data_IF_205757236780
#
_entry.id   IF_205757236780
#
_cell.length_a   1.000
_cell.length_b   1.000
_cell.length_c   1.000
_cell.angle_alpha   90.00
_cell.angle_beta   90.00
_cell.angle_gamma   90.00
#
_symmetry.space_group_name_H-M   'P 1'
#
loop_
_entity.id
_entity.type
_entity.pdbx_description
1 polymer ?
#
# COMPACT_ATOMS: atom_id res chain seq x y z
N UNK A 1 -23.88 -5.29 8.38
CA UNK A 1 -23.55 -5.13 6.92
C UNK A 1 -22.88 -4.22 6.60
N UNK A 2 -21.75 -4.01 5.69
CA UNK A 2 -20.44 -3.05 5.47
C UNK A 2 -21.87 -2.20 4.29
N UNK A 3 -21.21 -1.12 4.27
CA UNK A 3 -22.01 0.19 3.19
C UNK A 3 -21.30 -0.34 1.86
N UNK A 4 -20.30 -1.42 1.85
CA UNK A 4 -19.65 -2.18 0.25
C UNK A 4 -20.38 -3.40 0.06
N UNK A 5 -21.22 -3.96 0.98
CA UNK A 5 -21.98 -5.09 0.57
C UNK A 5 -23.54 -4.31 -0.37
N UNK A 6 -23.50 -3.22 -0.49
CA UNK A 6 -24.81 -2.85 -1.47
C UNK A 6 -23.98 -2.21 -2.70
N UNK A 7 -22.97 -2.72 -3.14
CA UNK A 7 -22.72 -1.78 -4.36
C UNK A 7 -22.64 -3.07 -5.54
N UNK A 8 -22.43 -2.57 -6.59
CA UNK A 8 -22.69 -3.66 -7.95
C UNK A 8 -21.66 -4.65 -7.81
N UNK A 9 -22.23 -5.67 -8.39
CA UNK A 9 -21.41 -6.51 -8.18
C UNK A 9 -19.75 -6.69 -8.82
N UNK A 10 -18.50 -6.82 -7.87
CA UNK A 10 -17.28 -6.82 -8.26
C UNK A 10 -17.20 -7.56 -9.94
N UNK A 11 -16.68 -6.70 -10.35
CA UNK A 11 -16.07 -6.64 -11.84
C UNK A 11 -14.75 -6.76 -11.95
N UNK A 12 -13.89 -7.41 -13.06
CA UNK A 12 -12.91 -7.52 -13.37
C UNK A 12 -12.35 -6.71 -14.40
N UNK A 13 -13.47 -5.57 -14.84
CA UNK A 13 -12.62 -4.31 -15.60
C UNK A 13 -11.98 -3.49 -14.04
N UNK A 14 -10.49 -3.15 -15.50
CA UNK A 14 -9.43 -2.44 -14.85
C UNK A 14 -9.34 -0.96 -15.10
N UNK A 15 -11.22 -0.59 -16.03
CA UNK A 15 -11.12 0.96 -15.96
C UNK A 15 -10.72 1.45 -17.53
N UNK A 16 -9.89 0.09 -18.33
CA UNK A 16 -8.92 0.25 -19.75
C UNK A 16 -9.69 -0.35 -20.59
N UNK A 17 -10.69 -0.05 -21.47
CA UNK A 17 -11.51 -0.37 -22.52
C UNK A 17 -10.20 -0.78 -23.71
N UNK A 18 -9.62 -1.60 -24.20
CA UNK A 18 -9.12 -1.97 -25.23
C UNK A 18 -9.83 -3.78 -25.46
N UNK A 19 -10.08 -3.29 -26.67
CA UNK A 19 -10.60 -5.08 -27.67
C UNK A 19 -10.13 -5.37 -28.72
N UNK A 20 -9.81 -6.53 -28.92
CA UNK A 20 -9.44 -6.88 -29.57
C UNK A 20 -10.45 -7.38 -30.50
N UNK A 21 -10.56 -6.73 -31.61
CA UNK A 21 -11.96 -7.18 -32.70
C UNK A 21 -12.28 -8.53 -32.94
N UNK A 22 -11.09 -8.97 -33.29
CA UNK A 22 -11.19 -10.09 -34.00
C UNK A 22 -11.10 -11.51 -33.12
N UNK A 23 -10.97 -11.50 -32.15
CA UNK A 23 -11.37 -12.17 -30.44
C UNK A 23 -12.29 -11.84 -29.66
N UNK A 24 -12.59 -10.45 -30.28
CA UNK A 24 -14.14 -10.43 -29.77
C UNK A 24 -13.76 -9.64 -27.68
N UNK A 25 -12.97 -9.93 -27.06
CA UNK A 25 -12.21 -10.02 -26.49
C UNK A 25 -11.52 -8.68 -25.32
N UNK A 26 -11.55 -7.92 -24.07
CA UNK A 26 -10.96 -7.31 -23.39
C UNK A 26 -9.33 -7.18 -23.03
N UNK A 27 -8.55 -6.87 -23.95
CA UNK A 27 -6.98 -7.02 -23.70
C UNK A 27 -6.85 -6.40 -22.01
N UNK A 28 -7.67 -5.84 -21.63
CA UNK A 28 -7.14 -5.11 -20.24
C UNK A 28 -7.79 -6.36 -19.31
N UNK A 29 -8.91 -6.96 -19.37
CA UNK A 29 -9.96 -7.67 -18.07
C UNK A 29 -9.74 -9.02 -18.44
N UNK A 30 -9.47 -9.88 -20.26
CA UNK A 30 -9.87 -11.00 -20.54
C UNK A 30 -10.73 -11.24 -20.61
N UNK A 31 -12.00 -10.44 -20.84
CA UNK A 31 -13.01 -10.85 -20.20
C UNK A 31 -13.78 -10.56 -22.15
N UNK A 32 -15.13 -11.53 -22.69
CA UNK A 32 -15.74 -11.44 -23.94
C UNK A 32 -16.43 -9.77 -23.97
N UNK A 33 -16.98 -9.41 -25.44
CA UNK A 33 -17.53 -8.34 -24.85
C UNK A 33 -19.36 -8.88 -24.75
N UNK A 34 -19.37 -9.93 -24.72
CA UNK A 34 -20.93 -10.65 -24.58
C UNK A 34 -21.00 -10.73 -23.06
N UNK A 35 -19.84 -10.81 -22.09
CA UNK A 35 -19.62 -11.38 -20.43
C UNK A 35 -19.47 -9.59 -20.21
N UNK A 36 -19.22 -8.69 -20.81
CA UNK A 36 -19.18 -7.16 -20.62
C UNK A 36 -20.26 -6.95 -20.52
N UNK A 37 -21.22 -7.20 -21.50
CA UNK A 37 -22.68 -6.46 -22.39
C UNK A 37 -23.69 -7.28 -21.20
N UNK A 38 -23.70 -8.35 -20.53
CA UNK A 38 -24.89 -8.86 -19.55
C UNK A 38 -23.92 -8.10 -18.11
N UNK A 39 -22.80 -7.93 -17.88
CA UNK A 39 -22.21 -7.99 -16.50
C UNK A 39 -23.22 -7.68 -15.64
N UNK A 40 -23.66 -6.60 -15.66
CA UNK A 40 -24.65 -6.21 -14.44
C UNK A 40 -25.71 -6.80 -13.93
N UNK A 41 -26.51 -7.52 -15.38
CA UNK A 41 -27.85 -8.31 -14.48
C UNK A 41 -27.47 -9.88 -14.89
N UNK A 42 -26.33 -9.98 -14.80
CA UNK A 42 -25.58 -11.51 -14.62
C UNK A 42 -26.01 -12.33 -13.77
N UNK A 43 -26.97 -13.62 -13.20
CA UNK A 43 -26.64 -14.27 -12.30
C UNK A 43 -25.12 -14.23 -11.66
N UNK A 44 -25.37 -14.90 -10.24
CA UNK A 44 -23.77 -15.18 -9.47
C UNK A 44 -23.10 -16.39 -9.94
N UNK A 45 -23.93 -17.01 -10.57
CA UNK A 45 -23.41 -18.21 -11.09
C UNK A 45 -22.24 -18.39 -12.28
N UNK A 46 -22.69 -17.34 -13.43
CA UNK A 46 -21.94 -16.73 -14.67
C UNK A 46 -21.18 -16.24 -13.83
N UNK A 47 -21.32 -14.92 -13.55
CA UNK A 47 -19.94 -14.23 -12.97
C UNK A 47 -19.06 -15.32 -12.32
N UNK A 48 -19.56 -16.14 -11.16
CA UNK A 48 -18.06 -16.56 -10.68
C UNK A 48 -17.60 -18.07 -12.01
N UNK A 49 -18.54 -18.42 -12.67
CA UNK A 49 -17.64 -19.15 -14.11
C UNK A 49 -16.81 -18.03 -15.16
N UNK A 50 -16.89 -16.92 -15.18
CA UNK A 50 -16.25 -15.70 -15.97
C UNK A 50 -15.16 -15.59 -14.90
N UNK A 51 -15.39 -15.62 -13.38
CA UNK A 51 -13.87 -15.28 -13.07
C UNK A 51 -13.00 -16.38 -13.10
N UNK A 52 -13.62 -17.43 -12.89
CA UNK A 52 -12.79 -18.64 -12.77
C UNK A 52 -11.83 -18.95 -14.29
N UNK A 53 -12.68 -18.23 -14.93
CA UNK A 53 -11.99 -18.61 -16.70
C UNK A 53 -10.98 -17.50 -16.90
N UNK A 54 -10.81 -16.47 -16.51
CA UNK A 54 -9.72 -15.27 -15.99
C UNK A 54 -8.22 -15.62 -16.05
N UNK A 55 -8.30 -16.53 -15.15
CA UNK A 55 -6.60 -16.68 -15.13
C UNK A 55 -6.25 -17.24 -16.58
N UNK A 56 -6.88 -18.23 -16.88
CA UNK A 56 -6.49 -19.05 -18.25
C UNK A 56 -6.39 -17.61 -19.32
N UNK A 57 -7.35 -17.10 -19.67
CA UNK A 57 -7.21 -15.95 -20.81
C UNK A 57 -6.46 -14.83 -20.17
N UNK A 58 -6.35 -14.68 -18.80
CA UNK A 58 -5.07 -13.50 -18.99
C UNK A 58 -3.54 -13.77 -19.63
N UNK A 59 -3.28 -15.16 -18.99
CA UNK A 59 -2.23 -16.15 -19.66
C UNK A 59 -1.98 -15.83 -21.23
N UNK A 60 -3.07 -16.45 -21.34
CA UNK A 60 -2.79 -16.74 -23.04
C UNK A 60 -2.96 -14.93 -23.50
N UNK A 61 -3.32 -14.05 -23.27
CA UNK A 61 -3.18 -12.48 -23.61
C UNK A 61 -2.33 -11.89 -23.45
N UNK A 62 -1.21 -12.91 -21.86
CA UNK A 62 0.40 -11.98 -21.75
C UNK A 62 -0.02 -10.96 -20.94
N UNK A 63 -1.31 -11.31 -20.13
CA UNK A 63 -1.41 -10.02 -19.19
C UNK A 63 -0.66 -10.25 -17.92
N UNK A 64 0.22 -9.41 -17.64
CA UNK A 64 1.19 -8.87 -16.72
C UNK A 64 0.24 -8.84 -15.07
N UNK A 65 -1.11 -8.23 -15.13
CA UNK A 65 -2.07 -8.00 -13.88
C UNK A 65 -3.22 -8.43 -14.48
N UNK A 66 -3.96 -9.14 -13.48
CA UNK A 66 -5.06 -9.09 -13.09
C UNK A 66 -5.96 -8.70 -12.08
N UNK A 67 -7.13 -8.40 -12.42
CA UNK A 67 -7.87 -7.99 -10.96
C UNK A 67 -8.31 -8.98 -10.05
N UNK A 68 -8.19 -8.98 -8.73
CA UNK A 68 -9.35 -9.98 -7.91
C UNK A 68 -10.27 -9.85 -7.57
N UNK A 69 -11.41 -10.65 -7.60
CA UNK A 69 -12.66 -10.34 -6.93
C UNK A 69 -12.32 -10.38 -5.61
N UNK A 70 -11.52 -9.51 -4.83
CA UNK A 70 -11.95 -9.12 -3.59
C UNK A 70 -12.36 -7.97 -3.51
N UNK A 71 -13.11 -7.43 -2.36
CA UNK A 71 -14.31 -6.27 -1.77
C UNK A 71 -14.54 -6.36 -0.55
N UNK A 72 -14.66 -4.99 0.02
CA UNK A 72 -14.76 -4.98 1.42
C UNK A 72 -14.25 -5.77 2.46
N UNK A 73 -14.91 -6.54 2.90
CA UNK A 73 -14.95 -7.58 4.21
C UNK A 73 -13.91 -8.86 3.62
N UNK A 74 -14.44 -9.19 2.24
CA UNK A 74 -13.23 -10.37 1.80
C UNK A 74 -11.46 -9.94 1.63
N UNK A 75 -11.59 -8.57 1.02
CA UNK A 75 -10.43 -7.39 0.15
C UNK A 75 -9.24 -7.83 1.64
N UNK A 76 -9.97 -7.37 3.03
CA UNK A 76 -9.58 -7.13 4.28
C UNK A 76 -9.32 -8.64 4.95
N UNK A 77 -9.89 -9.45 5.11
CA UNK A 77 -9.76 -11.00 5.78
C UNK A 77 -8.69 -11.80 4.72
N UNK A 78 -8.72 -11.47 3.01
CA UNK A 78 -7.67 -11.70 2.35
C UNK A 78 -6.33 -10.92 2.26
N UNK A 79 -6.40 -9.87 2.78
CA UNK A 79 -5.25 -9.87 3.25
C UNK A 79 -4.53 -9.93 4.50
N UNK A 80 -5.12 -10.05 5.88
CA UNK A 80 -4.87 -10.31 6.88
C UNK A 80 -4.31 -11.51 7.12
N UNK A 81 -5.27 -12.75 6.10
CA UNK A 81 -4.61 -13.90 6.28
C UNK A 81 -3.64 -14.50 5.68
N UNK A 82 -2.91 -13.39 4.13
CA UNK A 82 -1.47 -13.50 3.56
C UNK A 82 -0.54 -13.40 5.08
N UNK A 83 -1.01 -11.84 5.19
CA UNK A 83 0.29 -11.17 6.12
C UNK A 83 0.25 -12.31 7.72
N UNK A 84 -0.79 -12.77 7.81
CA UNK A 84 -0.64 -13.90 8.96
C UNK A 84 0.01 -15.09 8.46
N UNK A 85 -0.01 -15.62 7.44
CA UNK A 85 0.22 -16.60 6.68
C UNK A 85 2.44 -16.08 6.36
N UNK A 86 2.66 -15.01 6.53
CA UNK A 86 4.01 -14.47 6.54
C UNK A 86 4.57 -13.95 5.62
N UNK A 87 3.43 -13.22 4.64
CA UNK A 87 3.98 -12.52 3.52
C UNK A 87 4.39 -11.14 3.92
N UNK A 88 4.74 -10.72 3.36
CA UNK A 88 5.48 -9.01 3.57
C UNK A 88 4.57 -7.78 2.48
N UNK A 89 3.85 -7.36 3.54
CA UNK A 89 3.53 -6.04 2.90
C UNK A 89 4.39 -4.93 2.81
N UNK A 90 4.38 -4.37 1.33
CA UNK A 90 5.46 -3.47 1.25
C UNK A 90 4.38 -2.19 1.22
N UNK A 91 4.31 -0.73 1.69
CA UNK A 91 3.70 0.19 1.50
C UNK A 91 4.96 1.74 1.24
N UNK A 92 4.40 2.00 -0.02
CA UNK A 92 5.23 3.82 0.36
C UNK A 92 5.86 4.08 -1.23
N UNK A 93 6.78 4.61 -1.63
CA UNK A 93 7.39 5.11 -2.80
C UNK A 93 8.63 4.21 -2.46
N UNK A 94 8.99 4.12 -3.94
CA UNK A 94 10.65 3.56 -4.75
C UNK A 94 11.68 4.52 -4.05
N UNK A 95 12.66 3.73 -2.76
CA UNK A 95 12.83 4.50 -1.74
C UNK A 95 12.97 5.16 -0.56
N UNK A 96 11.68 5.09 -0.20
CA UNK A 96 10.98 5.68 1.23
C UNK A 96 9.32 4.54 1.40
N UNK A 97 10.20 3.49 1.98
CA UNK A 97 9.13 2.34 2.21
C UNK A 97 8.56 1.72 3.25
N UNK A 98 7.93 1.36 3.97
CA UNK A 98 7.87 0.09 5.30
C UNK A 98 7.91 -1.26 4.24
N UNK A 99 8.10 -2.10 4.98
CA UNK A 99 8.28 -3.86 5.03
C UNK A 99 7.72 -4.33 6.24
N UNK A 100 6.29 -4.76 6.17
CA UNK A 100 5.52 -5.16 7.02
C UNK A 100 5.21 -6.79 7.12
N UNK A 101 6.05 -7.63 8.02
CA UNK A 101 6.45 -9.30 7.75
C UNK A 101 5.96 -10.03 9.09
N UNK A 102 4.96 -10.59 9.76
CA UNK A 102 5.20 -11.27 10.60
C UNK A 102 6.00 -12.17 10.60
N UNK A 103 7.00 -11.98 12.30
CA UNK A 103 8.02 -13.69 12.17
C UNK A 103 6.98 -14.58 12.82
N UNK A 104 8.12 -15.76 12.37
CA UNK A 104 7.53 -17.08 13.03
C UNK A 104 7.51 -16.66 14.63
N UNK A 105 6.48 -17.17 15.26
CA UNK A 105 6.46 -16.97 16.53
C UNK A 105 5.92 -15.66 17.36
N UNK A 106 5.84 -14.52 16.37
CA UNK A 106 5.13 -12.92 16.69
C UNK A 106 3.95 -13.21 17.27
N UNK A 107 3.45 -12.49 18.17
CA UNK A 107 2.32 -12.23 18.78
C UNK A 107 1.36 -11.28 17.57
N UNK A 108 -0.19 -11.94 16.75
CA UNK A 108 -0.38 -10.80 16.06
C UNK A 108 -2.02 -10.47 16.26
N UNK A 109 -2.36 -9.42 16.62
CA UNK A 109 -3.57 -8.89 17.10
C UNK A 109 -4.41 -8.78 15.65
N UNK A 110 -5.24 -9.16 15.33
CA UNK A 110 -6.00 -8.78 13.84
C UNK A 110 -7.42 -8.67 14.42
N UNK A 111 -8.27 -7.46 13.64
CA UNK A 111 -9.25 -6.79 13.82
C UNK A 111 -9.71 -6.39 12.88
N UNK A 112 -11.01 -6.97 12.44
CA UNK A 112 -11.80 -6.23 11.16
C UNK A 112 -13.09 -5.75 11.64
N UNK A 113 -13.75 -4.45 11.61
CA UNK A 113 -14.40 -3.75 11.88
C UNK A 113 -14.74 -2.64 11.33
N UNK A 114 -15.93 -2.50 11.24
CA UNK A 114 -16.53 -1.27 10.23
C UNK A 114 -15.29 -0.66 8.91
N UNK A 115 -15.28 -1.83 8.14
CA UNK A 115 -14.39 -1.66 6.70
C UNK A 115 -13.42 -1.32 6.79
N UNK A 116 -13.10 -1.69 8.20
CA UNK A 116 -11.32 -1.24 8.36
C UNK A 116 -10.74 -2.74 8.94
N UNK A 117 -9.50 -3.20 8.42
CA UNK A 117 -8.39 -4.23 9.35
C UNK A 117 -7.52 -3.34 10.32
N UNK A 118 -7.66 -4.09 11.24
CA UNK A 118 -6.26 -2.98 11.96
C UNK A 118 -5.15 -4.70 12.62
N UNK A 119 -3.94 -4.81 12.52
CA UNK A 119 -3.10 -5.71 12.41
C UNK A 119 -1.79 -5.42 13.39
N UNK A 120 -1.90 -5.58 14.49
CA UNK A 120 -0.47 -5.21 15.83
C UNK A 120 0.14 -6.34 15.99
N UNK A 121 1.77 -6.49 15.58
CA UNK A 121 3.26 -6.75 15.41
C UNK A 121 4.13 -6.32 16.55
N UNK A 122 5.11 -6.75 17.26
CA UNK A 122 5.41 -6.32 18.93
C UNK A 122 5.94 -4.72 17.91
N UNK A 123 6.54 -4.76 16.84
CA UNK A 123 7.62 -3.88 16.37
C UNK A 123 6.74 -3.11 15.22
N UNK A 124 5.83 -3.19 15.14
CA UNK A 124 4.55 -2.44 14.16
C UNK A 124 3.17 -2.79 14.20
N UNK A 125 2.35 -1.89 13.64
CA UNK A 125 0.69 -1.93 13.39
C UNK A 125 0.72 -0.96 12.05
N UNK A 126 -0.56 -1.82 11.45
CA UNK A 126 -1.39 -1.55 10.42
C UNK A 126 -2.49 -0.95 10.29
N UNK A 127 -3.23 -0.17 10.02
CA UNK A 127 -4.74 0.02 9.37
C UNK A 127 -4.90 0.24 7.56
N UNK A 128 -5.92 -0.89 7.59
CA UNK A 128 -6.19 -1.01 6.17
C UNK A 128 -7.86 -0.50 6.06
N UNK A 129 -8.30 0.38 5.23
CA UNK A 129 -9.42 0.61 5.12
C UNK A 129 -10.01 0.31 3.79
N UNK A 130 -11.13 -0.63 3.56
CA UNK A 130 -11.90 -0.92 2.21
C UNK A 130 -12.54 0.16 2.00
N UNK A 131 -12.91 0.95 0.45
CA UNK A 131 -13.01 1.95 0.35
C UNK A 131 -13.76 0.94 -1.00
N UNK A 132 -14.93 1.76 -1.62
CA UNK A 132 -15.32 1.11 -2.63
C UNK A 132 -14.44 0.78 -4.05
N UNK A 133 -13.05 1.73 -3.91
CA UNK A 133 -12.04 1.73 -4.93
C UNK A 133 -10.58 1.34 -4.61
N UNK A 134 -10.51 0.66 -3.36
CA UNK A 134 -9.37 0.21 -3.16
C UNK A 134 -9.59 -1.63 -4.04
N UNK A 135 -8.65 -1.83 -4.80
CA UNK A 135 -8.85 -2.80 -5.55
C UNK A 135 -7.44 -3.58 -4.94
N UNK A 136 -7.69 -4.69 -5.71
CA UNK A 136 -6.56 -6.43 -5.38
C UNK A 136 -6.34 -6.18 -6.77
N UNK A 137 -4.91 -6.75 -7.17
CA UNK A 137 -4.34 -7.05 -8.53
C UNK A 137 -3.76 -8.30 -8.09
N UNK A 138 -3.71 -9.25 -8.42
CA UNK A 138 -2.18 -10.45 -9.19
C UNK A 138 -1.38 -10.00 -9.80
N UNK A 139 -0.48 -9.61 -9.74
CA UNK A 139 0.32 -8.99 -10.87
C UNK A 139 1.58 -10.27 -10.68
N UNK A 140 1.46 -10.77 -11.85
CA UNK A 140 2.76 -11.56 -12.72
C UNK A 140 3.62 -10.73 -13.33
N UNK A 141 5.05 -11.38 -12.85
CA UNK A 141 6.58 -10.76 -13.04
C UNK A 141 7.24 -12.02 -13.43
N UNK A 142 7.51 -11.59 -14.69
CA UNK A 142 8.94 -12.64 -14.94
C UNK A 142 9.81 -12.81 -14.00
N UNK A 143 10.53 -13.91 -13.98
CA UNK A 143 11.62 -14.56 -13.02
C UNK A 143 11.37 -14.30 -11.90
N UNK A 144 10.19 -13.87 -11.19
CA UNK A 144 9.62 -13.64 -9.26
C UNK A 144 8.50 -14.05 -9.34
N UNK A 145 8.39 -14.40 -8.03
CA UNK A 145 6.78 -15.11 -7.54
C UNK A 145 6.12 -13.74 -7.72
N UNK A 146 4.41 -14.61 -8.02
CA UNK A 146 3.70 -13.02 -8.44
C UNK A 146 3.61 -12.68 -7.12
N UNK A 147 2.88 -11.36 -7.02
CA UNK A 147 2.52 -10.50 -5.80
C UNK A 147 1.08 -10.36 -5.91
N UNK A 148 0.39 -10.08 -4.56
CA UNK A 148 -0.62 -9.27 -4.75
C UNK A 148 -0.69 -7.41 -4.56
N UNK A 149 -0.77 -6.13 -5.76
CA UNK A 149 -0.79 -5.02 -5.20
C UNK A 149 -2.42 -4.81 -4.83
N UNK A 150 -2.43 -3.96 -3.86
CA UNK A 150 -3.68 -3.38 -3.62
C UNK A 150 -3.11 -2.23 -3.74
N UNK A 151 -4.37 -1.60 -4.96
CA UNK A 151 -4.43 -0.26 -5.51
C UNK A 151 -5.90 0.69 -5.38
N UNK A 152 -5.45 1.91 -5.70
CA UNK A 152 -6.49 2.98 -6.43
C UNK A 152 -6.44 3.35 -7.38
N UNK A 153 -7.64 4.22 -8.07
CA UNK A 153 -7.52 4.90 -9.12
C UNK A 153 -6.46 6.11 -9.08
N UNK A 154 -6.04 6.25 -10.05
CA UNK A 154 -5.10 7.78 -9.32
C UNK A 154 -6.17 9.29 -9.30
N UNK A 155 -7.20 9.50 -9.37
CA UNK A 155 -8.01 10.33 -8.93
C UNK A 155 -8.27 9.96 -7.45
N UNK A 156 -8.19 8.73 -6.71
CA UNK A 156 -8.18 8.66 -5.29
C UNK A 156 -7.21 8.95 -4.50
N UNK A 157 -5.92 8.42 -5.18
CA UNK A 157 -4.76 8.99 -4.95
C UNK A 157 -5.00 10.80 -3.85
N UNK A 158 -3.77 10.83 -2.84
CA UNK A 158 -3.81 12.18 -2.19
C UNK A 158 -3.50 13.27 -2.56
N UNK A 159 -3.96 14.54 -2.79
CA UNK A 159 -3.76 15.76 -3.69
C UNK A 159 -1.87 16.75 -3.33
N UNK A 160 -1.93 16.22 -1.53
CA UNK A 160 -0.84 17.18 -1.60
C UNK A 160 0.39 16.43 -1.65
N UNK A 161 1.32 17.11 -1.85
CA UNK A 161 2.74 16.13 -1.51
C UNK A 161 3.80 17.65 -1.72
N UNK A 162 3.60 17.66 -0.06
CA UNK A 162 4.81 18.71 0.11
C UNK A 162 6.05 18.22 -0.37
N UNK A 163 7.63 19.24 -0.58
CA UNK A 163 8.64 19.15 -1.27
C UNK A 163 9.51 19.46 0.20
N UNK A 164 9.04 19.93 1.55
CA UNK A 164 9.92 20.12 2.50
C UNK A 164 9.07 19.37 3.88
N UNK A 165 10.27 20.21 4.70
CA UNK A 165 9.62 19.04 6.11
C UNK A 165 8.41 19.86 6.51
N UNK A 166 7.35 18.92 7.02
CA UNK A 166 6.05 19.92 7.72
C UNK A 166 5.79 19.40 8.82
N UNK A 167 5.10 20.40 9.70
CA UNK A 167 4.40 19.79 11.20
C UNK A 167 3.11 19.25 10.11
N UNK A 168 2.27 18.36 11.10
CA UNK A 168 1.00 17.93 10.77
C UNK A 168 0.36 17.76 11.90
N UNK A 169 1.26 18.01 13.02
CA UNK A 169 0.05 18.53 14.58
C UNK A 169 0.30 16.94 15.36
N UNK A 170 -0.71 16.35 16.44
CA UNK A 170 -0.29 15.47 17.08
C UNK A 170 -1.10 14.37 16.66
N UNK A 171 -1.12 13.39 16.98
CA UNK A 171 -1.42 12.30 16.20
C UNK A 171 -2.91 11.65 16.55
N UNK A 172 -4.49 11.80 16.25
CA UNK A 172 -5.40 11.40 16.58
C UNK A 172 -5.69 10.37 16.38
N UNK A 173 -5.04 9.15 16.13
CA UNK A 173 -5.58 8.06 16.17
C UNK A 173 -4.44 7.18 15.87
N UNK A 174 -2.96 7.16 16.69
CA UNK A 174 -1.96 6.55 16.78
C UNK A 174 -2.35 4.69 17.05
N UNK A 175 -1.89 3.77 16.10
CA UNK A 175 -2.02 2.15 16.55
C UNK A 175 -1.04 1.71 17.33
N UNK A 176 0.43 2.65 17.73
CA UNK A 176 1.49 2.35 18.54
C UNK A 176 1.44 3.07 19.49
N UNK A 177 1.64 2.53 21.13
CA UNK A 177 1.51 3.07 22.32
C UNK A 177 2.71 4.10 22.49
N UNK A 178 3.97 3.57 21.87
CA UNK A 178 5.50 4.88 21.73
C UNK A 178 4.66 5.97 20.97
N UNK A 179 4.92 6.84 22.00
CA UNK A 179 5.01 8.56 21.49
C UNK A 179 3.67 8.65 20.79
N UNK A 180 2.24 7.80 20.85
CA UNK A 180 1.06 7.69 21.16
C UNK A 180 0.67 9.49 20.88
N UNK A 181 1.15 10.53 21.65
CA UNK A 181 0.91 12.09 22.01
C UNK A 181 1.48 12.81 21.34
N UNK A 182 2.82 12.27 20.57
CA UNK A 182 3.79 12.80 20.04
C UNK A 182 3.35 13.85 18.88
N UNK A 183 3.84 15.04 18.24
CA UNK A 183 4.47 15.53 16.93
C UNK A 183 4.52 14.78 15.86
N UNK A 184 3.70 15.03 15.12
CA UNK A 184 4.17 14.48 13.46
C UNK A 184 4.71 15.37 12.69
N UNK A 185 5.41 15.06 11.34
CA UNK A 185 6.06 15.76 10.89
C UNK A 185 5.78 14.60 9.47
N UNK A 186 5.76 15.42 8.36
CA UNK A 186 5.91 15.10 7.39
C UNK A 186 7.45 15.16 6.86
N UNK A 187 7.98 14.47 6.22
CA UNK A 187 9.68 14.20 5.34
C UNK A 187 9.60 15.10 4.47
N UNK A 188 8.47 15.22 3.75
CA UNK A 188 7.98 16.11 2.54
C UNK A 188 9.19 15.37 1.12
N UNK A 189 8.68 14.50 1.20
CA UNK A 189 9.25 13.41 -0.51
C UNK A 189 8.74 14.23 -2.09
N UNK A 190 7.99 14.87 -1.87
CA UNK A 190 7.38 15.38 -2.73
C UNK A 190 6.52 14.43 -3.64
N UNK A 191 5.96 13.11 -2.52
CA UNK A 191 5.09 12.15 -3.46
C UNK A 191 3.58 12.35 -3.49
N UNK A 192 2.76 12.29 -4.35
CA UNK A 192 1.78 12.01 -4.05
C UNK A 192 0.98 10.29 -3.61
N UNK A 193 1.77 9.30 -3.88
CA UNK A 193 1.40 7.94 -3.52
C UNK A 193 1.90 7.65 -1.69
N UNK A 194 2.91 8.21 -1.39
CA UNK A 194 2.64 7.94 -0.34
C UNK A 194 3.36 9.23 0.43
N UNK A 195 3.39 9.17 1.88
CA UNK A 195 3.71 10.23 3.01
C UNK A 195 4.61 9.16 3.75
N UNK A 196 5.78 10.13 4.23
CA UNK A 196 6.84 9.37 5.28
C UNK A 196 6.75 10.76 6.32
N UNK A 197 6.07 9.86 7.09
CA UNK A 197 6.28 10.64 8.78
C UNK A 197 6.88 10.05 9.99
N UNK A 198 7.81 10.84 10.37
CA UNK A 198 7.95 10.95 11.72
C UNK A 198 7.13 11.26 12.56
N UNK A 199 6.79 10.35 14.13
CA UNK A 199 5.85 10.53 15.15
C UNK A 199 7.05 10.86 16.15
N UNK A 200 7.23 11.85 16.86
CA UNK A 200 8.51 12.30 18.21
C UNK A 200 8.12 12.37 18.80
N UNK A 201 9.62 11.44 20.07
CA UNK A 201 9.24 12.17 21.44
C UNK A 201 9.16 13.66 21.60
N UNK A 202 9.00 14.26 22.90
CA UNK A 202 9.37 15.38 23.05
C UNK A 202 11.12 16.23 23.13
N UNK A 203 12.08 15.09 23.08
CA UNK A 203 13.08 15.32 22.34
C UNK A 203 13.78 15.63 21.27
N UNK A 204 13.21 14.95 20.17
CA UNK A 204 13.84 15.30 19.38
C UNK A 204 12.44 16.59 18.54
N UNK A 205 11.43 16.53 18.78
CA UNK A 205 10.60 17.80 18.91
C UNK A 205 10.69 18.89 18.31
N UNK A 206 11.87 19.52 19.15
CA UNK A 206 12.64 20.72 18.70
C UNK A 206 13.53 20.63 17.89
N UNK A 207 13.96 19.77 17.37
CA UNK A 207 15.02 20.02 16.34
C UNK A 207 14.31 19.87 15.15
N UNK A 208 13.35 18.88 14.78
CA UNK A 208 12.43 19.03 13.29
C UNK A 208 11.44 20.12 13.61
N UNK A 209 10.74 20.93 14.93
CA UNK A 209 10.38 22.25 14.84
C UNK A 209 11.40 23.25 13.96
N UNK A 210 13.01 23.37 14.07
CA UNK A 210 14.12 24.06 13.52
C UNK A 210 13.77 23.82 11.92
N UNK A 211 13.79 22.85 11.79
CA UNK A 211 13.83 22.51 10.54
C UNK A 211 12.49 22.41 9.41
N UNK A 212 11.48 22.73 10.16
CA UNK A 212 10.57 22.95 9.07
C UNK A 212 10.64 23.75 7.86
N UNK A 213 10.45 23.42 6.82
CA UNK A 213 10.26 24.18 5.58
C UNK A 213 11.57 24.14 5.00
N UNK A 214 12.50 23.61 5.48
CA UNK A 214 14.05 23.25 4.94
C UNK A 214 13.25 21.62 3.69
N UNK A 215 13.70 21.88 2.69
CA UNK A 215 13.11 21.23 1.50
C UNK A 215 13.93 19.54 1.30
N UNK A 216 13.40 19.07 0.88
CA UNK A 216 14.34 17.05 0.49
C UNK A 216 15.06 17.39 0.23
N UNK A 217 15.97 16.25 -0.40
CA UNK A 217 16.32 16.09 0.91
C UNK A 217 17.18 16.69 2.02
N UNK A 218 17.50 18.10 2.01
CA UNK A 218 18.39 18.61 2.39
C UNK A 218 18.54 18.77 3.63
N UNK A 219 17.01 18.91 4.51
CA UNK A 219 16.95 18.64 5.85
C UNK A 219 17.41 17.17 6.33
N UNK A 220 17.52 16.02 5.61
CA UNK A 220 18.48 14.90 6.40
C UNK A 220 19.86 15.38 6.60
N UNK A 221 20.39 16.36 6.11
CA UNK A 221 22.09 16.74 6.35
C UNK A 221 22.19 16.79 8.06
N UNK A 222 20.88 17.61 8.49
CA UNK A 222 20.89 18.04 9.77
C UNK A 222 19.97 16.94 10.65
N UNK A 223 18.88 16.28 9.98
CA UNK A 223 18.03 15.08 10.75
C UNK A 223 18.33 13.72 10.59
N UNK A 224 19.30 13.30 9.79
CA UNK A 224 19.87 12.16 9.29
C UNK A 224 20.27 11.37 10.94
N UNK A 225 21.40 11.79 11.43
CA UNK A 225 21.64 11.43 12.70
C UNK A 225 20.89 11.36 14.05
N UNK A 226 20.29 12.74 14.06
CA UNK A 226 19.06 12.68 14.74
C UNK A 226 17.93 11.42 14.82
N UNK A 227 17.60 11.46 14.17
CA UNK A 227 16.52 10.48 13.32
C UNK A 227 16.96 8.86 14.32
N UNK A 228 18.26 8.54 13.34
CA UNK A 228 18.79 7.27 13.15
C UNK A 228 19.25 7.16 14.86
N UNK A 229 19.31 7.89 15.87
CA UNK A 229 19.39 7.82 17.43
C UNK A 229 18.66 7.72 17.84
N UNK A 230 17.45 8.76 17.93
CA UNK A 230 15.90 8.43 18.40
C UNK A 230 15.25 7.32 18.09
N UNK A 231 15.43 6.66 16.66
CA UNK A 231 14.25 5.58 16.05
C UNK A 231 13.02 5.81 16.33
N UNK A 232 12.51 6.98 15.94
CA UNK A 232 10.91 7.49 16.06
C UNK A 232 9.96 6.57 15.38
N UNK A 233 8.63 6.59 15.82
CA UNK A 233 7.77 5.89 15.36
C UNK A 233 7.71 6.03 13.90
N UNK A 234 8.17 5.94 12.51
CA UNK A 234 7.76 6.26 11.76
C UNK A 234 6.32 5.83 11.10
N UNK A 235 5.73 6.77 9.88
CA UNK A 235 4.24 6.36 9.91
C UNK A 235 4.26 6.70 8.44
N UNK A 236 4.29 5.27 7.36
CA UNK A 236 3.96 5.26 5.97
C UNK A 236 2.64 5.70 5.99
N UNK A 237 2.39 6.71 4.75
CA UNK A 237 0.84 6.91 4.76
C UNK A 237 0.37 6.70 3.29
N UNK A 238 -0.46 5.91 2.57
CA UNK A 238 -0.42 5.36 1.15
C UNK A 238 -2.10 5.60 0.87
N UNK A 239 -2.58 5.76 -0.16
CA UNK A 239 -4.08 5.50 0.06
C UNK A 239 -4.72 4.35 0.78
N UNK A 240 -6.11 4.55 1.79
CA UNK A 240 -6.20 3.82 2.28
C UNK A 240 -5.50 2.55 2.90
N UNK A 241 -4.43 3.23 3.53
CA UNK A 241 -3.66 2.48 4.64
C UNK A 241 -2.43 3.45 5.39
N UNK A 242 -2.49 2.85 6.35
CA UNK A 242 -1.35 3.34 7.37
C UNK A 242 -0.33 2.38 7.79
N UNK A 243 0.91 2.68 7.72
CA UNK A 243 1.53 1.54 8.81
C UNK A 243 2.72 2.58 9.55
N UNK A 244 2.30 2.00 10.88
CA UNK A 244 3.15 2.09 11.94
C UNK A 244 4.50 1.19 12.39
N UNK A 245 5.87 2.04 12.18
CA UNK A 245 6.74 0.94 12.99
C UNK A 245 7.85 2.05 14.06
N UNK A 246 8.21 0.95 15.06
CA UNK A 246 8.85 1.61 15.91
C UNK A 246 10.29 0.56 15.93
N UNK A 247 10.37 -0.19 14.91
CA UNK A 247 11.70 -0.65 14.87
C UNK A 247 13.11 0.15 14.89
N UNK A 248 13.95 -0.43 15.65
CA UNK A 248 15.12 0.60 15.75
C UNK A 248 15.84 0.96 14.25
N UNK A 249 16.36 2.02 13.66
CA UNK A 249 17.07 2.26 12.30
C UNK A 249 18.73 1.42 12.36
N UNK A 250 18.75 1.06 11.76
CA UNK A 250 20.40 0.30 11.78
C UNK A 250 21.02 1.84 11.36
N UNK A 251 22.52 1.57 11.59
CA UNK A 251 23.11 2.57 11.28
C UNK A 251 23.32 2.30 9.76
N UNK A 252 23.95 3.34 9.01
CA UNK A 252 24.11 3.45 7.99
C UNK A 252 25.08 2.26 6.82
N UNK A 253 25.66 0.99 7.77
CA UNK A 253 26.54 0.00 7.03
C UNK A 253 25.52 -1.23 8.00
N UNK A 254 24.38 -1.17 8.65
CA UNK A 254 24.41 -2.35 9.37
C UNK A 254 23.07 -2.50 8.17
N UNK A 255 22.51 -4.06 9.14
CA UNK A 255 21.57 -4.47 8.10
C UNK A 255 19.46 -4.34 8.66
N UNK A 256 18.58 -4.15 7.79
CA UNK A 256 17.76 -3.82 7.92
C UNK A 256 17.07 -4.96 9.29
N UNK A 257 16.34 -4.22 10.49
CA UNK A 257 15.55 -5.08 11.28
C UNK A 257 15.00 -6.75 10.41
N UNK A 258 15.09 -7.88 11.50
CA UNK A 258 14.11 -8.65 10.98
C UNK A 258 12.84 -8.11 11.48
N UNK A 259 11.37 -8.44 10.51
CA UNK A 259 10.63 -8.21 10.74
C UNK A 259 9.90 -6.44 10.48
N UNK A 260 8.58 -5.67 10.84
CA UNK A 260 8.60 -4.86 10.66
C UNK A 260 9.87 -3.84 10.49
N UNK A 261 10.28 -2.72 9.28
CA UNK A 261 10.90 -1.74 9.54
C UNK A 261 10.45 -0.96 8.43
N UNK A 262 11.59 -0.01 8.25
CA UNK A 262 11.10 1.00 6.97
C UNK A 262 12.72 1.47 6.21
N UNK A 263 12.60 1.68 4.98
CA UNK A 263 13.57 1.83 4.19
C UNK A 263 13.49 3.87 3.96
N UNK A 264 14.56 4.72 3.47
CA UNK A 264 14.47 5.55 3.70
C UNK A 264 15.77 5.83 2.42
N UNK A 265 15.98 5.85 1.37
CA UNK A 265 17.09 6.12 0.39
C UNK A 265 16.68 7.72 -0.31
N UNK A 266 17.47 8.42 -0.45
CA UNK A 266 16.96 9.33 -0.99
C UNK A 266 17.25 9.53 -2.41
N UNK A 267 18.47 8.69 -2.82
CA UNK A 267 19.14 8.71 -4.10
C UNK A 267 17.98 8.16 -4.58
N UNK A 268 17.61 7.16 -4.31
CA UNK A 268 16.10 5.99 -5.01
C UNK A 268 14.93 6.78 -4.87
N UNK A 269 14.45 7.46 -4.09
CA UNK A 269 13.94 8.72 -4.28
C UNK A 269 13.93 9.53 -5.01
N UNK A 270 15.15 10.13 -5.48
CA UNK A 270 15.32 11.07 -6.80
C UNK A 270 14.75 10.71 -8.06
N UNK A 271 14.99 9.03 -7.65
CA UNK A 271 14.36 8.97 -8.71
C UNK A 271 12.93 9.25 -9.70
N UNK A 272 12.21 9.03 -8.78
CA UNK A 272 11.07 9.97 -9.11
C UNK A 272 9.91 8.89 -9.26
N UNK A 273 10.01 7.27 -9.24
CA UNK A 273 9.30 6.13 -9.03
C UNK A 273 8.62 5.60 -7.97
N UNK A 274 6.83 5.72 -8.05
CA UNK A 274 6.36 5.47 -6.84
C UNK A 274 6.49 4.08 -6.84
N UNK A 275 6.57 2.94 -7.83
CA UNK A 275 6.91 1.65 -7.74
C UNK A 275 8.26 1.36 -8.04
N UNK A 276 8.96 -0.10 -7.71
CA UNK A 276 10.31 -0.77 -8.24
C UNK A 276 9.43 -0.85 -10.25
N UNK A 277 10.44 -0.74 -10.92
CA UNK A 277 10.39 -0.73 -12.34
C UNK A 277 9.99 -2.38 -12.57
N UNK A 278 10.11 -3.21 -11.93
CA UNK A 278 9.36 -4.65 -11.87
C UNK A 278 8.28 -5.03 -11.66
N UNK A 279 7.55 -3.90 -11.05
CA UNK A 279 5.96 -3.82 -10.79
C UNK A 279 4.88 -3.85 -11.59
N UNK A 280 4.41 -4.59 -12.65
CA UNK A 280 3.71 -3.95 -13.91
C UNK A 280 2.33 -3.48 -13.14
N UNK A 281 1.99 -2.53 -12.30
CA UNK A 281 0.66 -2.19 -11.81
C UNK A 281 -0.51 -1.21 -12.89
N UNK A 282 -1.36 -2.04 -13.59
CA UNK A 282 -1.90 -0.88 -14.51
C UNK A 282 -1.84 0.34 -14.49
N UNK A 283 -1.80 1.08 -15.56
CA UNK A 283 -2.33 2.65 -15.66
C UNK A 283 -3.64 3.37 -15.37
N UNK A 284 -3.13 4.19 -14.80
CA UNK A 284 -4.21 5.02 -13.97
C UNK A 284 -4.73 4.62 -12.40
N UNK A 285 -3.64 3.90 -12.00
CA UNK A 285 -3.46 3.41 -10.56
C UNK A 285 -2.91 3.64 -9.84
N UNK A 286 -2.90 4.06 -8.33
CA UNK A 286 -1.80 4.27 -7.58
C UNK A 286 -1.27 3.33 -6.38
N UNK A 287 -0.40 2.44 -6.31
CA UNK A 287 -0.72 1.82 -4.77
C UNK A 287 -1.02 1.83 -3.33
N UNK A 288 -1.79 1.35 -2.99
CA UNK A 288 -1.50 1.53 -1.75
C UNK A 288 -0.16 0.37 -0.88
N UNK A 289 -0.10 -0.98 -1.23
CA UNK A 289 0.13 -2.00 -1.01
C UNK A 289 0.92 -2.86 -1.92
N UNK A 290 2.12 -3.60 -1.72
CA UNK A 290 2.67 -4.58 -2.14
C UNK A 290 2.30 -6.00 -1.33
N UNK A 291 1.34 -6.82 -1.77
CA UNK A 291 1.79 -7.98 -1.04
C UNK A 291 2.78 -9.46 -1.39
N UNK A 292 4.35 -9.90 -1.18
CA UNK A 292 4.82 -10.47 -1.89
C UNK A 292 4.62 -12.25 -1.04
N UNK A 293 4.77 -13.14 -1.06
CA UNK A 293 4.48 -14.26 -0.22
C UNK A 293 6.07 -14.33 0.47
#
# INVERSE_FOLDING_TARGET
>A
MSRLDRLPPASPCIARCVIDEAAQICIGCARTLDEIAVWGSAPEAFRAQVWAALPARASALGLAARRLPWRGETLLAQTARLLEDGATLTAGVWGASTEFRRLPGDACTTDIRDDVLTLVLPRGALRLQATNYLTAFEIDRPDLPPLVALAVPQGRAPRDAPRALRPLGPDPEPLLVRDAHGMRYDLGLGRRAARFIVRCDARLAPRLQAAVGLPWPDHLVHLGAPLAQASPVRIVETPCLRVEIDAKIPPPDGSSPAGPHTHLLPDHVAQGLDLPPTVPLPAGYVATALLTP
#
